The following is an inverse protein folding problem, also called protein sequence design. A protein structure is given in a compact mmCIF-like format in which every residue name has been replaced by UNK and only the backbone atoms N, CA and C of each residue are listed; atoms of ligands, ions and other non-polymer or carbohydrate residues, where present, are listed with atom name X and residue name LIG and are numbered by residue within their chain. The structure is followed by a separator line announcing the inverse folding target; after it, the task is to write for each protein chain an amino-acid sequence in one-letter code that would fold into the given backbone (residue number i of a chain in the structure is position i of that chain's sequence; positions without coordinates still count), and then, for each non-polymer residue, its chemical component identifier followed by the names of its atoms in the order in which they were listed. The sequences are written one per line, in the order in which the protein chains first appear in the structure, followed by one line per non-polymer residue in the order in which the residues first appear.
data_IF_198519033728
#
_entry.id   IF_198519033728
#
_cell.length_a   1.000
_cell.length_b   1.000
_cell.length_c   1.000
_cell.angle_alpha   90.00
_cell.angle_beta   90.00
_cell.angle_gamma   90.00
#
_symmetry.space_group_name_H-M   'P 1'
#
loop_
_entity.id
_entity.type
_entity.pdbx_description
1 polymer ?
#
# COMPACT_ATOMS: atom_id res chain seq x y z
N UNK A 1 7.03 -45.38 70.72
CA UNK A 1 8.26 -44.76 69.99
C UNK A 1 7.19 -45.48 68.15
N UNK A 2 7.17 -44.17 67.84
CA UNK A 2 6.15 -43.85 66.69
C UNK A 2 7.22 -43.83 65.53
N UNK A 3 6.85 -44.66 64.30
CA UNK A 3 7.55 -45.04 63.27
C UNK A 3 7.04 -44.04 61.79
N UNK A 4 7.74 -43.05 61.72
CA UNK A 4 6.78 -42.10 60.58
C UNK A 4 7.54 -42.77 59.58
N UNK A 5 6.51 -42.82 58.42
CA UNK A 5 6.62 -43.32 56.98
C UNK A 5 6.61 -42.20 56.58
N UNK A 6 7.57 -41.93 55.34
CA UNK A 6 7.60 -40.66 54.66
C UNK A 6 6.58 -41.05 53.09
N UNK A 7 5.95 -40.08 53.18
CA UNK A 7 4.97 -40.32 51.92
C UNK A 7 5.65 -39.84 50.90
N UNK A 8 6.23 -39.92 49.45
CA UNK A 8 6.48 -39.55 48.04
C UNK A 8 5.55 -38.89 47.39
N UNK A 9 5.58 -37.18 47.30
CA UNK A 9 5.06 -36.34 46.52
C UNK A 9 4.99 -36.80 45.20
N UNK A 10 4.38 -38.04 44.47
CA UNK A 10 4.57 -38.45 43.05
C UNK A 10 2.77 -38.88 42.73
N UNK A 11 1.62 -37.88 43.26
CA UNK A 11 0.25 -37.89 43.10
C UNK A 11 0.10 -36.65 43.26
N UNK A 12 -0.39 -35.60 42.02
CA UNK A 12 -1.12 -34.62 41.55
C UNK A 12 -0.12 -33.92 40.57
N UNK A 13 -0.58 -34.47 39.33
CA UNK A 13 0.12 -33.69 37.98
C UNK A 13 -0.84 -34.16 36.79
N UNK A 14 -1.54 -35.68 37.10
CA UNK A 14 -2.07 -35.92 35.95
C UNK A 14 -3.88 -36.11 36.08
N UNK A 15 -4.36 -34.24 36.42
CA UNK A 15 -5.74 -34.43 35.89
C UNK A 15 -5.63 -33.23 35.68
N UNK A 16 -5.12 -32.53 34.44
CA UNK A 16 -5.88 -31.32 33.42
C UNK A 16 -6.52 -31.96 32.18
N UNK A 17 -7.61 -32.11 32.40
CA UNK A 17 -8.78 -32.89 31.76
C UNK A 17 -8.32 -31.80 30.27
N UNK A 18 -8.45 -32.85 28.97
CA UNK A 18 -9.08 -32.40 27.64
C UNK A 18 -10.24 -31.57 28.32
N UNK A 19 -9.91 -30.02 27.58
CA UNK A 19 -11.64 -29.53 27.25
C UNK A 19 -11.35 -28.32 26.57
N UNK A 20 -11.05 -28.33 25.37
CA UNK A 20 -10.31 -27.66 24.56
C UNK A 20 -10.74 -28.05 22.47
N UNK A 21 -12.25 -28.61 22.27
CA UNK A 21 -12.92 -28.66 21.55
C UNK A 21 -13.00 -27.01 20.91
N UNK A 22 -11.97 -26.59 20.74
CA UNK A 22 -11.62 -25.22 19.31
C UNK A 22 -12.77 -25.53 18.78
N UNK A 23 -14.20 -24.85 18.28
CA UNK A 23 -14.44 -24.64 17.02
C UNK A 23 -14.16 -23.26 16.59
N UNK A 24 -13.31 -23.90 15.40
CA UNK A 24 -12.89 -22.89 14.94
C UNK A 24 -13.43 -22.51 13.75
N UNK A 25 -14.48 -21.09 13.77
CA UNK A 25 -15.21 -20.44 13.04
C UNK A 25 -14.30 -20.25 12.17
N UNK A 26 -14.90 -20.98 10.57
CA UNK A 26 -14.01 -20.49 9.63
C UNK A 26 -14.42 -18.81 9.13
N UNK A 27 -13.66 -17.59 10.07
CA UNK A 27 -13.45 -16.79 9.38
C UNK A 27 -13.31 -16.70 7.19
N UNK A 28 -14.37 -16.15 7.14
CA UNK A 28 -14.00 -16.02 5.44
C UNK A 28 -13.47 -14.71 5.55
N UNK A 29 -11.93 -14.80 5.24
CA UNK A 29 -11.77 -13.41 4.95
C UNK A 29 -11.91 -13.24 3.89
N UNK A 30 -12.59 -12.17 4.09
CA UNK A 30 -12.96 -11.57 2.91
C UNK A 30 -11.91 -10.23 3.06
N UNK A 31 -10.95 -10.35 2.15
CA UNK A 31 -10.73 -9.12 1.86
C UNK A 31 -11.42 -8.17 0.93
N UNK A 32 -11.30 -6.77 1.49
CA UNK A 32 -12.04 -6.09 0.90
C UNK A 32 -11.52 -5.79 -0.39
N UNK A 33 -12.34 -6.32 -1.64
CA UNK A 33 -11.79 -5.41 -2.97
C UNK A 33 -11.29 -4.20 -3.14
N UNK A 34 -10.40 -3.65 -2.99
CA UNK A 34 -9.94 -2.09 -2.85
C UNK A 34 -9.63 -2.16 -4.44
N UNK A 35 -10.33 -1.18 -5.06
CA UNK A 35 -9.80 -0.70 -6.41
C UNK A 35 -8.77 -0.21 -6.29
N UNK A 36 -7.69 -1.10 -7.37
CA UNK A 36 -6.55 -0.49 -7.79
C UNK A 36 -6.81 1.13 -8.54
N UNK A 37 -6.67 2.35 -7.61
CA UNK A 37 -7.03 3.43 -7.76
C UNK A 37 -8.70 3.59 -8.28
N UNK A 38 -9.59 3.66 -7.94
CA UNK A 38 -10.97 3.95 -8.28
C UNK A 38 -11.54 2.84 -8.87
N UNK A 39 -11.16 1.60 -9.62
CA UNK A 39 -11.89 1.18 -10.63
C UNK A 39 -11.90 -0.26 -10.03
N UNK A 40 -13.19 -0.74 -9.63
CA UNK A 40 -13.53 -2.05 -10.07
C UNK A 40 -13.73 -2.76 -11.04
N UNK A 41 -12.38 -4.18 -10.83
CA UNK A 41 -13.07 -4.64 -12.38
C UNK A 41 -13.80 -5.54 -12.55
N UNK A 42 -14.70 -5.06 -13.20
CA UNK A 42 -15.60 -6.26 -14.04
C UNK A 42 -15.41 -7.43 -15.01
N UNK A 43 -15.02 -8.64 -14.36
CA UNK A 43 -15.11 -10.04 -14.67
C UNK A 43 -16.04 -10.43 -16.34
N UNK A 44 -15.25 -11.08 -17.00
CA UNK A 44 -15.38 -11.34 -18.76
C UNK A 44 -15.54 -10.27 -19.48
N UNK A 45 -14.58 -9.43 -19.16
CA UNK A 45 -14.84 -7.96 -20.39
C UNK A 45 -13.51 -8.23 -21.21
N UNK A 46 -12.78 -8.81 -20.43
CA UNK A 46 -11.48 -9.30 -21.77
C UNK A 46 -10.66 -7.50 -21.32
N UNK A 47 -11.24 -6.39 -20.45
CA UNK A 47 -10.79 -5.53 -19.84
C UNK A 47 -10.21 -5.09 -19.22
N UNK A 48 -8.53 -5.04 -18.97
CA UNK A 48 -7.66 -4.51 -18.26
C UNK A 48 -7.89 -3.16 -17.69
N UNK A 49 -7.50 -3.02 -16.54
CA UNK A 49 -7.38 -1.50 -16.12
C UNK A 49 -5.80 -1.26 -14.63
N UNK A 50 -5.20 -0.30 -15.29
CA UNK A 50 -4.18 0.02 -14.62
C UNK A 50 -4.24 1.30 -13.04
N UNK A 51 -3.65 1.73 -12.43
CA UNK A 51 -3.47 3.30 -12.08
C UNK A 51 -2.26 3.93 -12.64
N UNK A 52 -2.63 4.62 -12.90
CA UNK A 52 -1.50 5.44 -14.01
C UNK A 52 -0.75 6.24 -12.84
N UNK A 53 -1.48 6.12 -11.85
CA UNK A 53 -0.92 7.30 -10.62
C UNK A 53 0.65 7.10 -10.13
N UNK A 54 0.81 5.84 -10.04
CA UNK A 54 1.99 5.74 -9.11
C UNK A 54 3.54 6.41 -10.25
N UNK A 55 4.37 6.66 -9.67
CA UNK A 55 6.08 6.38 -9.93
C UNK A 55 5.69 8.07 -11.53
N UNK A 56 5.40 9.20 -11.28
CA UNK A 56 5.37 9.82 -11.97
C UNK A 56 7.11 10.94 -12.20
N UNK A 57 7.57 11.30 -13.03
CA UNK A 57 8.86 11.90 -12.81
C UNK A 57 8.29 13.50 -12.89
N UNK A 58 8.64 14.47 -11.82
CA UNK A 58 8.22 15.83 -11.81
C UNK A 58 9.32 16.58 -12.41
N UNK A 59 9.26 17.80 -12.44
CA UNK A 59 10.06 18.84 -12.15
C UNK A 59 8.95 20.56 -12.67
N UNK A 60 9.38 20.76 -11.60
CA UNK A 60 9.11 22.62 -11.50
C UNK A 60 9.80 23.91 -12.38
N UNK A 61 9.18 24.16 -13.48
CA UNK A 61 10.23 25.07 -14.10
C UNK A 61 10.05 24.67 -15.56
N UNK A 62 10.56 25.11 -16.38
CA UNK A 62 10.39 24.73 -18.05
C UNK A 62 11.50 23.99 -17.77
N UNK A 63 11.62 23.00 -19.16
CA UNK A 63 12.52 22.02 -19.73
C UNK A 63 12.13 21.45 -21.40
N UNK A 64 12.88 22.33 -21.89
CA UNK A 64 13.48 22.44 -23.66
C UNK A 64 13.21 21.17 -23.97
N UNK A 65 12.26 20.44 -24.62
CA UNK A 65 12.05 19.63 -25.21
C UNK A 65 12.22 18.26 -24.58
N UNK A 66 11.39 18.36 -23.17
CA UNK A 66 11.00 17.66 -22.10
C UNK A 66 10.10 16.65 -22.53
N UNK A 67 9.26 16.75 -23.93
CA UNK A 67 8.05 16.13 -24.49
C UNK A 67 8.41 14.63 -25.25
N UNK A 68 9.90 14.55 -25.49
CA UNK A 68 10.87 14.04 -26.35
C UNK A 68 11.27 12.34 -25.01
N UNK A 69 10.48 11.21 -26.13
CA UNK A 69 10.98 10.13 -25.05
C UNK A 69 11.96 10.19 -24.36
N UNK A 70 13.09 10.00 -25.13
CA UNK A 70 14.54 10.01 -24.90
C UNK A 70 14.98 10.93 -23.81
N UNK A 71 13.89 12.13 -23.55
CA UNK A 71 14.75 13.08 -22.59
C UNK A 71 15.33 12.69 -21.83
N UNK A 72 16.52 12.93 -20.88
CA UNK A 72 17.23 11.96 -19.48
C UNK A 72 15.89 13.03 -18.37
N UNK A 73 15.35 12.56 -17.79
CA UNK A 73 14.49 12.60 -16.62
C UNK A 73 15.26 12.21 -15.48
N UNK A 74 16.06 11.75 -15.37
CA UNK A 74 16.41 10.75 -14.08
C UNK A 74 16.36 11.30 -12.92
N UNK A 75 17.38 12.75 -12.91
CA UNK A 75 17.26 13.89 -11.77
C UNK A 75 15.84 14.36 -11.73
N UNK A 76 14.86 14.33 -12.27
CA UNK A 76 13.53 14.61 -11.40
C UNK A 76 13.45 14.03 -10.57
N UNK A 77 12.37 14.66 -9.54
CA UNK A 77 11.59 14.42 -8.38
C UNK A 77 10.82 12.79 -8.68
N UNK A 78 10.79 12.13 -8.33
CA UNK A 78 9.67 11.17 -8.11
C UNK A 78 8.52 11.16 -7.35
N UNK A 79 7.25 10.97 -8.14
CA UNK A 79 6.16 11.43 -7.19
C UNK A 79 4.73 10.20 -7.78
N UNK A 80 3.86 10.60 -6.75
CA UNK A 80 2.60 9.73 -7.10
C UNK A 80 0.94 10.73 -7.33
N UNK A 81 0.46 10.85 -7.90
CA UNK A 81 -0.87 11.13 -8.02
C UNK A 81 -2.12 10.69 -7.17
N UNK A 82 -2.61 11.64 -6.56
CA UNK A 82 -2.74 12.82 -6.90
C UNK A 82 -1.77 13.54 -6.47
N UNK A 83 -1.01 14.51 -6.98
CA UNK A 83 0.35 15.49 -6.67
C UNK A 83 -0.11 16.63 -7.16
N UNK A 84 0.56 17.97 -6.00
CA UNK A 84 0.14 19.44 -6.44
C UNK A 84 1.67 20.13 -6.44
N UNK A 85 1.60 20.69 -7.54
CA UNK A 85 3.04 21.67 -7.97
C UNK A 85 3.40 21.76 -6.51
N UNK A 86 3.20 22.42 -5.81
CA UNK A 86 4.00 22.96 -4.75
C UNK A 86 2.86 22.61 -3.35
N UNK A 87 3.42 23.16 -2.23
CA UNK A 87 2.78 22.67 -0.67
C UNK A 87 2.61 24.19 -0.19
N UNK A 88 1.22 24.68 -0.50
CA UNK A 88 1.30 26.46 0.40
C UNK A 88 0.83 26.56 1.88
N UNK A 89 1.24 27.52 2.70
CA UNK A 89 0.57 27.11 3.92
C UNK A 89 -1.33 27.80 3.65
N UNK A 90 -1.79 27.54 4.48
CA UNK A 90 -3.71 27.50 4.60
C UNK A 90 -3.81 29.11 3.90
N UNK A 91 -3.39 30.05 4.43
CA UNK A 91 -3.23 31.43 4.32
C UNK A 91 -2.67 31.98 2.97
N UNK A 92 -2.59 30.73 2.12
CA UNK A 92 -1.58 31.44 0.58
C UNK A 92 -2.86 32.21 -0.84
N UNK A 93 -3.42 33.07 -0.02
CA UNK A 93 -3.75 34.02 -0.54
C UNK A 93 -3.06 35.22 -1.90
N UNK A 94 -3.76 35.71 -2.59
CA UNK A 94 -3.23 36.49 -3.03
C UNK A 94 -2.04 36.65 -4.65
N UNK A 95 -2.29 35.10 -5.12
CA UNK A 95 -1.58 34.81 -6.30
C UNK A 95 0.34 34.28 -5.60
N UNK A 96 0.13 34.02 -4.63
CA UNK A 96 1.78 33.79 -4.25
C UNK A 96 2.31 32.62 -4.89
N UNK A 97 1.63 31.19 -5.67
CA UNK A 97 1.76 30.32 -6.01
C UNK A 97 2.13 30.30 -7.11
N UNK A 98 2.92 29.23 -7.17
CA UNK A 98 3.16 28.75 -8.86
C UNK A 98 2.83 29.24 -9.95
N UNK A 99 3.10 30.21 -10.64
CA UNK A 99 2.06 30.08 -12.06
C UNK A 99 3.04 29.71 -13.65
N UNK A 100 4.04 29.20 -13.06
CA UNK A 100 5.09 28.84 -14.11
C UNK A 100 4.74 27.22 -14.94
N UNK A 101 5.52 26.79 -15.72
CA UNK A 101 5.64 25.53 -16.31
C UNK A 101 6.16 24.88 -15.54
N UNK A 102 5.26 23.39 -15.74
CA UNK A 102 5.72 22.15 -14.79
C UNK A 102 5.53 21.13 -15.79
N UNK A 103 6.55 19.91 -15.66
CA UNK A 103 6.37 18.65 -16.48
C UNK A 103 6.31 17.59 -15.56
N UNK A 104 5.25 16.73 -15.60
CA UNK A 104 5.07 15.26 -15.54
C UNK A 104 5.65 14.37 -16.44
N UNK A 105 6.35 13.17 -16.40
CA UNK A 105 6.78 12.35 -17.62
C UNK A 105 6.42 11.00 -16.52
N UNK A 106 6.11 9.92 -17.44
CA UNK A 106 5.77 8.89 -16.52
C UNK A 106 6.40 7.32 -17.85
N UNK A 107 7.31 6.46 -17.74
CA UNK A 107 7.54 5.38 -18.18
C UNK A 107 7.00 4.45 -17.80
N UNK A 108 6.01 3.74 -18.93
CA UNK A 108 5.26 2.61 -18.83
C UNK A 108 5.66 1.43 -19.87
N UNK A 109 5.10 0.15 -19.69
CA UNK A 109 5.30 -0.68 -20.36
C UNK A 109 3.72 -1.06 -20.92
N UNK A 110 3.20 -1.64 -21.91
CA UNK A 110 2.27 -2.61 -22.16
C UNK A 110 2.49 -3.72 -21.71
N UNK A 111 1.43 -4.06 -20.86
CA UNK A 111 1.30 -5.69 -21.12
C UNK A 111 0.99 -6.98 -21.95
N UNK A 112 1.76 -8.06 -22.38
CA UNK A 112 1.23 -8.61 -23.34
C UNK A 112 0.14 -9.32 -23.00
N UNK A 113 -0.87 -9.26 -24.01
CA UNK A 113 -2.50 -9.89 -24.04
C UNK A 113 -2.71 -11.36 -23.91
#
# INVERSE_FOLDING_TARGET
MLFKIKHPAWILSAAFFLSGLHLTVAQQQVSPAFSTAGFYTIPETGREVFSMNPVWRFFRGDAADAYRPDYADTSWQVVHLPHGIEVLPEEASGGVNYQGVAWYRKHFEVPEG
#
